data_IF_570459601612
#
_entry.id   IF_570459601612
#
_cell.length_a   1.000
_cell.length_b   1.000
_cell.length_c   1.000
_cell.angle_alpha   90.00
_cell.angle_beta   90.00
_cell.angle_gamma   90.00
#
_symmetry.space_group_name_H-M   'P 1'
#
loop_
_entity.id
_entity.type
_entity.pdbx_description
1 polymer ?
#
# COMPACT_ATOMS: atom_id res chain seq x y z
N UNK A 1 33.94 9.59 21.73
CA UNK A 1 34.66 8.45 21.38
C UNK A 1 35.02 8.17 20.45
N UNK A 2 36.62 7.31 20.25
CA UNK A 2 36.91 7.09 19.47
C UNK A 2 35.93 6.16 18.44
N UNK A 3 36.47 6.38 16.96
CA UNK A 3 35.99 5.61 16.24
C UNK A 3 36.96 4.45 15.87
N UNK A 4 36.35 3.37 15.78
CA UNK A 4 36.84 1.68 15.97
C UNK A 4 36.71 1.65 14.11
N UNK A 5 37.37 0.40 13.79
CA UNK A 5 38.06 0.25 12.26
C UNK A 5 36.47 -0.42 11.81
N UNK A 6 35.43 -1.19 12.89
CA UNK A 6 34.61 -1.62 12.54
C UNK A 6 32.94 -0.54 12.30
N UNK A 7 33.13 0.42 13.57
CA UNK A 7 32.19 1.36 13.37
C UNK A 7 32.41 2.06 11.77
N UNK A 8 33.41 2.29 11.16
CA UNK A 8 33.73 3.55 10.08
C UNK A 8 33.29 2.43 9.31
N UNK A 9 33.92 1.15 8.94
CA UNK A 9 33.46 0.24 8.26
C UNK A 9 31.47 0.12 7.94
N UNK A 10 30.89 0.02 8.98
CA UNK A 10 29.38 -0.17 9.08
C UNK A 10 28.82 1.44 8.17
N UNK A 11 29.52 2.43 9.10
CA UNK A 11 29.08 3.81 8.30
C UNK A 11 28.81 3.93 7.18
N UNK A 12 30.48 3.59 6.32
CA UNK A 12 30.96 3.61 5.47
C UNK A 12 29.85 2.43 4.56
N UNK A 13 29.22 1.21 4.60
CA UNK A 13 28.50 0.23 4.24
C UNK A 13 26.80 1.44 4.34
N UNK A 14 26.56 1.89 5.26
CA UNK A 14 25.76 2.51 4.97
C UNK A 14 25.29 3.53 4.72
N UNK A 15 26.44 4.93 4.73
CA UNK A 15 26.56 5.61 3.52
C UNK A 15 26.57 4.92 1.70
N UNK A 16 27.02 3.98 1.58
CA UNK A 16 27.12 3.16 0.36
C UNK A 16 25.48 2.61 -0.11
N UNK A 17 24.45 2.32 0.56
CA UNK A 17 23.25 1.86 0.38
C UNK A 17 22.67 3.12 0.56
N UNK A 18 22.65 4.34 0.75
CA UNK A 18 22.42 5.62 1.25
C UNK A 18 22.08 6.14 -0.25
N UNK A 19 23.35 5.90 -0.83
CA UNK A 19 23.65 6.77 -1.81
C UNK A 19 24.08 6.06 -3.17
N UNK A 20 23.57 4.68 -3.21
CA UNK A 20 23.40 4.00 -4.99
C UNK A 20 22.67 5.06 -5.72
N UNK A 21 22.51 5.61 -5.87
CA UNK A 21 21.96 6.75 -7.17
C UNK A 21 22.58 7.82 -7.00
N UNK A 22 23.72 8.05 -6.84
CA UNK A 22 24.75 9.32 -6.83
C UNK A 22 25.75 8.14 -7.61
N UNK A 23 25.91 6.82 -6.84
CA UNK A 23 27.26 5.94 -7.03
C UNK A 23 27.20 5.59 -8.45
N UNK A 24 25.96 5.10 -8.30
CA UNK A 24 25.93 4.67 -10.19
C UNK A 24 25.70 5.43 -11.23
N UNK A 25 26.00 6.86 -10.75
CA UNK A 25 26.27 7.99 -12.06
C UNK A 25 27.63 8.34 -12.05
N UNK A 26 28.19 7.59 -11.20
CA UNK A 26 29.68 7.91 -11.02
C UNK A 26 29.74 9.21 -9.84
N UNK A 27 28.91 9.74 -9.83
CA UNK A 27 28.46 10.72 -8.33
C UNK A 27 29.03 10.60 -6.94
N UNK A 28 30.56 10.94 -7.16
CA UNK A 28 31.10 11.05 -5.84
C UNK A 28 31.99 11.77 -5.33
N UNK A 29 31.68 12.84 -4.36
CA UNK A 29 32.55 13.65 -3.75
C UNK A 29 33.22 13.42 -2.59
N UNK A 30 33.63 11.88 -2.50
CA UNK A 30 34.63 11.34 -1.52
C UNK A 30 33.90 11.64 0.22
N UNK A 31 33.88 10.17 0.73
CA UNK A 31 33.83 10.30 2.15
C UNK A 31 35.01 10.48 3.31
N UNK A 32 34.52 11.36 4.25
CA UNK A 32 35.49 11.63 5.31
C UNK A 32 35.37 11.61 6.70
N UNK A 33 35.41 10.38 7.31
CA UNK A 33 35.31 10.18 8.32
C UNK A 33 36.03 10.81 9.41
N UNK A 34 35.95 11.63 10.78
CA UNK A 34 36.83 11.75 11.68
C UNK A 34 36.80 10.53 12.60
N UNK A 35 38.04 10.16 13.27
CA UNK A 35 38.48 9.00 14.30
C UNK A 35 38.08 9.06 15.15
N UNK A 36 37.98 10.38 15.91
CA UNK A 36 38.08 11.11 17.30
C UNK A 36 39.28 10.52 18.03
N UNK A 37 40.46 10.52 18.20
CA UNK A 37 41.52 10.13 18.68
C UNK A 37 41.32 10.52 20.24
N UNK A 38 41.72 9.27 21.26
CA UNK A 38 41.59 9.95 22.52
C UNK A 38 42.56 10.92 23.18
N UNK A 39 41.83 11.71 23.96
CA UNK A 39 42.45 12.82 24.64
C UNK A 39 43.27 12.61 25.69
N UNK A 40 44.51 13.14 25.98
CA UNK A 40 45.85 12.97 26.74
C UNK A 40 45.14 11.96 28.33
N UNK A 41 44.20 12.48 28.74
CA UNK A 41 43.40 12.13 29.75
C UNK A 41 43.21 11.36 29.76
N UNK A 42 42.39 10.89 28.58
CA UNK A 42 41.48 9.21 28.31
C UNK A 42 42.72 8.24 27.97
N UNK A 43 44.07 8.85 27.03
CA UNK A 43 44.80 7.49 26.43
C UNK A 43 45.85 7.13 28.10
N UNK A 44 45.88 7.79 28.87
CA UNK A 44 46.55 7.41 29.77
C UNK A 44 45.49 6.52 31.18
N UNK A 45 44.12 6.79 30.91
CA UNK A 45 43.12 6.26 31.31
C UNK A 45 43.32 4.96 31.43
N UNK A 46 43.20 4.42 29.71
CA UNK A 46 43.31 3.23 29.15
C UNK A 46 44.17 3.25 27.93
N UNK A 47 45.86 3.09 28.41
CA UNK A 47 46.27 2.57 27.70
C UNK A 47 46.20 1.82 26.41
N UNK A 48 45.79 0.48 26.68
CA UNK A 48 45.74 -0.63 26.27
C UNK A 48 44.64 -0.30 25.02
N UNK A 49 43.31 -0.36 25.26
CA UNK A 49 42.49 0.29 24.40
C UNK A 49 43.06 1.65 23.19
N UNK A 50 43.86 2.04 24.05
CA UNK A 50 44.56 3.11 23.09
C UNK A 50 45.55 2.63 22.23
N UNK A 51 46.30 2.03 22.46
CA UNK A 51 46.97 0.99 21.51
C UNK A 51 46.25 0.43 20.41
N UNK A 52 45.18 -0.74 20.74
CA UNK A 52 44.31 -1.32 20.02
C UNK A 52 43.60 -0.17 18.87
N UNK A 53 43.26 1.21 19.54
CA UNK A 53 42.81 1.96 18.69
C UNK A 53 43.51 2.34 17.57
N UNK A 54 44.93 2.93 17.89
CA UNK A 54 46.20 3.31 16.85
C UNK A 54 46.62 1.79 15.73
N UNK A 55 46.60 0.94 16.64
CA UNK A 55 46.65 -0.13 15.88
C UNK A 55 45.81 -0.41 14.58
N UNK A 56 44.77 -0.20 14.71
CA UNK A 56 43.59 -0.79 13.99
C UNK A 56 43.96 0.13 12.66
N UNK A 57 44.10 0.75 12.66
CA UNK A 57 44.58 1.89 11.33
C UNK A 57 45.85 2.11 10.83
N UNK A 58 46.91 1.57 11.44
CA UNK A 58 48.68 1.41 11.12
C UNK A 58 48.37 0.93 9.87
N UNK A 59 49.25 1.52 8.75
CA UNK A 59 49.78 1.19 7.74
C UNK A 59 48.93 1.22 6.70
N UNK A 60 47.62 2.17 6.81
CA UNK A 60 46.89 2.40 6.13
C UNK A 60 46.88 3.70 5.29
N UNK A 61 47.10 3.98 3.92
CA UNK A 61 47.36 5.10 3.35
C UNK A 61 46.10 5.99 2.88
N UNK A 62 45.12 5.60 2.71
CA UNK A 62 43.55 6.15 3.02
C UNK A 62 43.66 7.07 4.46
N UNK A 63 44.40 7.05 5.60
CA UNK A 63 43.83 7.45 6.86
C UNK A 63 45.20 8.58 7.09
N UNK A 64 44.65 9.72 7.05
CA UNK A 64 45.52 11.08 8.42
C UNK A 64 45.89 10.83 9.41
N UNK A 65 47.14 10.78 9.45
CA UNK A 65 47.71 10.86 10.88
C UNK A 65 47.91 12.56 11.72
N UNK A 66 48.21 12.52 12.28
CA UNK A 66 48.47 13.80 13.80
C UNK A 66 49.42 13.45 14.80
N UNK A 67 50.10 14.19 14.97
CA UNK A 67 51.34 13.98 15.93
C UNK A 67 50.55 15.16 17.88
N UNK A 68 50.01 13.82 18.28
CA UNK A 68 49.89 14.70 19.68
C UNK A 68 50.62 14.82 20.53
N UNK A 69 50.89 15.52 21.65
CA UNK A 69 51.76 15.86 22.90
C UNK A 69 50.62 15.31 23.84
N UNK A 70 51.26 14.04 24.45
CA UNK A 70 50.50 13.45 25.58
C UNK A 70 51.68 13.41 26.76
N UNK A 71 52.77 14.20 26.59
CA UNK A 71 53.79 14.34 27.45
C UNK A 71 53.17 14.86 29.19
N UNK A 72 52.37 15.53 29.32
CA UNK A 72 51.72 15.95 30.53
C UNK A 72 50.92 14.71 30.89
N UNK A 73 50.64 13.38 30.28
CA UNK A 73 50.41 12.66 31.16
C UNK A 73 51.48 11.06 30.96
N UNK A 74 52.89 11.31 30.38
CA UNK A 74 53.39 10.53 30.65
C UNK A 74 53.89 9.19 29.24
N UNK A 75 53.13 9.75 28.19
CA UNK A 75 52.88 9.14 27.11
C UNK A 75 53.66 9.36 25.94
N UNK A 76 54.41 10.79 25.79
CA UNK A 76 55.18 11.38 25.01
C UNK A 76 54.47 11.87 23.89
N UNK A 77 55.36 12.41 22.86
CA UNK A 77 55.04 12.84 21.28
C UNK A 77 54.49 11.34 20.95
N UNK A 78 53.40 11.17 20.25
CA UNK A 78 52.64 9.75 19.88
C UNK A 78 51.97 10.45 18.42
N UNK A 79 52.23 9.69 17.35
CA UNK A 79 51.27 9.60 16.09
C UNK A 79 50.20 9.23 16.16
N UNK A 80 48.66 9.85 16.08
CA UNK A 80 47.69 9.14 15.81
C UNK A 80 46.59 8.98 14.91
N UNK A 81 46.28 8.27 14.46
CA UNK A 81 44.81 8.17 13.02
C UNK A 81 44.00 9.57 13.50
N UNK A 82 43.64 9.93 12.67
CA UNK A 82 42.77 11.57 12.77
C UNK A 82 41.15 11.59 12.25
N UNK A 83 41.74 10.81 10.95
CA UNK A 83 40.97 10.78 9.63
C UNK A 83 40.85 10.06 8.83
N UNK A 84 39.92 9.23 8.58
CA UNK A 84 39.79 8.10 6.87
C UNK A 84 38.76 9.41 6.22
N UNK A 85 39.88 9.10 4.89
CA UNK A 85 39.37 9.96 3.62
C UNK A 85 39.50 8.49 2.72
N UNK A 86 37.90 8.48 1.88
CA UNK A 86 37.72 7.67 0.76
C UNK A 86 37.12 8.63 -0.10
N UNK A 87 38.09 8.68 -1.39
CA UNK A 87 38.26 9.56 -2.44
C UNK A 87 37.95 9.35 -3.67
N UNK A 88 37.37 7.99 -3.85
CA UNK A 88 37.33 7.16 -5.20
C UNK A 88 36.21 6.17 -4.60
N UNK A 89 35.29 5.32 -5.45
CA UNK A 89 34.04 5.18 -5.58
C UNK A 89 34.45 3.76 -4.83
N UNK A 90 35.61 3.26 -5.73
CA UNK A 90 36.35 1.75 -5.86
C UNK A 90 36.98 1.94 -4.31
N UNK A 91 37.39 2.98 -3.43
CA UNK A 91 38.39 3.12 -2.06
C UNK A 91 36.72 2.82 -1.09
N UNK A 92 35.80 3.45 -1.64
CA UNK A 92 34.42 3.27 -0.56
C UNK A 92 34.00 1.60 -0.71
N UNK A 93 33.82 1.13 -1.45
CA UNK A 93 33.83 -0.23 -2.25
C UNK A 93 34.34 -1.29 -1.20
N UNK A 94 35.71 -0.89 -1.49
CA UNK A 94 36.63 -2.43 -0.84
C UNK A 94 36.34 -1.91 0.62
N UNK A 95 36.60 -0.45 1.11
CA UNK A 95 36.79 -0.26 2.50
C UNK A 95 35.15 -0.47 3.36
N UNK A 96 34.36 -0.13 2.80
CA UNK A 96 33.16 -1.03 2.64
C UNK A 96 32.51 -2.46 2.70
N UNK A 97 33.39 -3.19 2.51
CA UNK A 97 32.91 -4.72 1.94
C UNK A 97 31.96 -4.87 1.05
N UNK A 98 31.86 -4.47 0.12
CA UNK A 98 30.37 -4.09 -0.56
C UNK A 98 30.51 -4.43 -1.92
N UNK A 99 32.26 -5.05 -2.44
CA UNK A 99 32.61 -5.57 -4.37
C UNK A 99 31.95 -5.98 -4.65
N UNK A 100 31.08 -7.37 -4.15
CA UNK A 100 30.27 -8.25 -4.50
C UNK A 100 29.15 -7.80 -5.01
N UNK A 101 28.62 -7.09 -4.51
CA UNK A 101 27.55 -5.92 -4.26
C UNK A 101 27.02 -5.17 -5.36
N UNK A 102 28.46 -4.38 -5.23
CA UNK A 102 28.53 -3.11 -6.24
C UNK A 102 28.82 -3.34 -7.44
N UNK A 103 29.64 -5.16 -7.70
CA UNK A 103 29.48 -5.82 -9.13
C UNK A 103 28.34 -6.10 -9.46
N UNK A 104 27.35 -6.84 -8.65
CA UNK A 104 26.03 -7.46 -9.53
C UNK A 104 24.97 -6.04 -9.61
N UNK A 105 25.12 -5.04 -8.68
CA UNK A 105 24.07 -3.73 -9.09
C UNK A 105 24.52 -3.36 -10.48
N UNK A 106 26.22 -2.68 -10.50
CA UNK A 106 26.54 -2.28 -12.01
C UNK A 106 25.91 -3.49 -13.17
N UNK A 107 26.35 -4.77 -12.67
CA UNK A 107 25.86 -5.45 -13.90
C UNK A 107 23.68 -5.36 -14.20
N UNK A 108 23.30 -5.06 -12.95
CA UNK A 108 22.04 -5.21 -13.22
C UNK A 108 21.78 -3.77 -14.06
N UNK A 109 22.46 -2.17 -13.58
CA UNK A 109 22.53 -1.20 -13.73
C UNK A 109 22.42 -1.12 -15.66
N UNK A 110 23.91 -1.96 -15.98
CA UNK A 110 23.78 -2.11 -17.49
C UNK A 110 22.84 -3.15 -18.51
N UNK A 111 22.15 -3.52 -17.71
CA UNK A 111 21.18 -4.19 -18.36
C UNK A 111 19.62 -3.28 -18.77
N UNK A 112 19.54 -2.14 -18.21
CA UNK A 112 18.99 -1.01 -18.04
C UNK A 112 19.31 0.18 -18.99
N UNK A 113 20.64 -0.50 -19.52
CA UNK A 113 21.36 0.95 -20.58
C UNK A 113 20.30 1.43 -21.61
N UNK A 114 19.15 0.50 -22.05
CA UNK A 114 18.07 1.06 -23.27
C UNK A 114 17.54 2.37 -22.74
N UNK A 115 17.37 2.82 -21.16
CA UNK A 115 17.12 3.91 -20.37
C UNK A 115 17.80 5.02 -19.77
N UNK A 116 16.52 6.07 -19.57
CA UNK A 116 17.88 7.01 -19.06
C UNK A 116 18.83 6.82 -17.67
N UNK A 117 20.00 7.05 -17.82
CA UNK A 117 20.95 6.58 -16.83
C UNK A 117 20.37 7.32 -15.27
N UNK A 118 19.43 8.59 -15.30
CA UNK A 118 19.53 9.46 -14.37
C UNK A 118 18.05 8.38 -13.51
N UNK A 119 17.30 7.75 -14.50
CA UNK A 119 15.83 7.63 -14.19
C UNK A 119 16.37 6.48 -13.90
N UNK A 120 17.10 5.52 -14.33
CA UNK A 120 17.58 4.06 -13.89
C UNK A 120 18.13 4.50 -12.23
N UNK A 121 18.53 5.12 -12.16
CA UNK A 121 19.65 5.41 -10.73
C UNK A 121 18.92 5.40 -9.66
N UNK A 122 17.89 6.83 -10.01
CA UNK A 122 16.91 7.32 -8.67
C UNK A 122 16.17 6.58 -8.60
N UNK A 123 15.91 5.08 -8.98
CA UNK A 123 15.06 4.07 -8.45
C UNK A 123 15.92 2.97 -8.54
N UNK A 124 16.65 3.36 -8.36
CA UNK A 124 17.39 1.94 -8.15
C UNK A 124 17.13 0.89 -6.99
N UNK A 125 15.88 0.88 -5.83
CA UNK A 125 14.96 0.67 -4.54
C UNK A 125 14.17 -0.40 -5.61
N UNK A 126 13.76 0.22 -6.66
CA UNK A 126 12.74 -0.97 -7.66
C UNK A 126 13.21 -1.83 -7.95
N UNK A 127 14.53 -1.98 -8.25
CA UNK A 127 15.44 -3.18 -9.04
C UNK A 127 16.34 -3.96 -8.81
N UNK A 128 17.56 -2.86 -7.55
CA UNK A 128 18.26 -3.36 -7.17
C UNK A 128 18.22 -5.28 -6.50
N UNK A 129 17.00 -5.86 -6.13
CA UNK A 129 16.98 -7.04 -5.37
C UNK A 129 16.02 -7.81 -7.03
N UNK A 130 16.03 -7.62 -7.85
CA UNK A 130 15.32 -8.11 -8.77
C UNK A 130 16.95 -9.32 -9.66
N UNK A 131 16.15 -9.99 -10.19
CA UNK A 131 17.08 -11.14 -10.44
C UNK A 131 17.58 -10.44 -12.11
N UNK A 132 18.79 -10.98 -12.77
CA UNK A 132 18.69 -10.95 -14.16
C UNK A 132 17.70 -11.02 -15.10
N UNK A 133 17.27 -12.34 -14.79
CA UNK A 133 15.79 -12.43 -15.65
C UNK A 133 15.12 -11.72 -15.31
N UNK A 134 14.57 -11.39 -14.22
CA UNK A 134 13.03 -10.62 -14.41
C UNK A 134 13.73 -9.14 -14.95
N UNK A 135 14.93 -8.70 -14.90
CA UNK A 135 15.11 -7.16 -15.48
C UNK A 135 14.94 -7.32 -16.77
N UNK A 136 15.68 -8.27 -17.58
CA UNK A 136 15.36 -9.04 -18.99
C UNK A 136 13.91 -9.00 -19.20
N UNK A 137 12.58 -9.23 -18.45
CA UNK A 137 11.28 -9.59 -18.11
C UNK A 137 11.11 -8.16 -18.48
N UNK A 138 11.56 -7.27 -17.43
CA UNK A 138 10.62 -5.54 -17.09
C UNK A 138 11.08 -5.00 -18.42
N UNK A 139 12.58 -5.46 -19.16
CA UNK A 139 12.42 -4.46 -20.73
C UNK A 139 11.59 -5.12 -21.73
N UNK A 140 11.49 -6.53 -21.86
CA UNK A 140 10.34 -6.99 -22.87
C UNK A 140 8.69 -6.65 -22.39
N UNK A 141 8.34 -6.76 -21.03
CA UNK A 141 7.31 -5.69 -20.41
C UNK A 141 7.51 -4.06 -21.33
N UNK A 142 8.10 -3.37 -20.91
CA UNK A 142 8.13 -2.09 -21.16
C UNK A 142 8.23 -2.16 -23.11
N UNK A 143 8.97 -2.92 -23.75
CA UNK A 143 8.85 -3.11 -24.82
C UNK A 143 7.19 -3.24 -25.60
N UNK A 144 6.47 -4.10 -24.83
CA UNK A 144 5.04 -4.45 -25.17
C UNK A 144 4.11 -3.43 -24.75
N UNK A 145 4.41 -2.42 -23.65
CA UNK A 145 3.40 -1.38 -24.13
C UNK A 145 4.01 -0.18 -24.44
N UNK A 146 5.01 0.05 -24.99
CA UNK A 146 5.35 1.10 -25.91
C UNK A 146 4.48 0.78 -27.51
N UNK A 147 4.10 -0.76 -27.68
CA UNK A 147 3.53 -0.74 -29.02
C UNK A 147 2.03 -1.27 -28.69
N UNK A 148 1.73 -1.00 -27.67
CA UNK A 148 0.26 -1.34 -26.99
C UNK A 148 0.14 -0.13 -25.74
N UNK A 149 0.40 1.15 -26.33
CA UNK A 149 -0.26 2.01 -25.13
C UNK A 149 -1.26 2.77 -24.65
N UNK A 150 -2.39 1.88 -25.55
CA UNK A 150 -3.92 2.22 -25.01
C UNK A 150 -4.77 0.91 -25.15
N UNK A 151 -3.93 -0.36 -24.75
CA UNK A 151 -4.45 -1.44 -25.02
C UNK A 151 -5.91 -1.81 -24.59
N UNK A 152 -6.18 -0.87 -23.42
CA UNK A 152 -7.38 -1.44 -22.61
C UNK A 152 -7.57 -2.39 -22.32
N UNK A 153 -6.31 -3.26 -22.21
CA UNK A 153 -6.32 -4.98 -21.69
C UNK A 153 -6.18 -5.05 -20.30
N UNK A 154 -6.71 -5.94 -19.46
CA UNK A 154 -6.84 -6.49 -18.45
C UNK A 154 -5.81 -6.68 -17.85
N UNK A 155 -4.87 -6.83 -16.88
CA UNK A 155 -3.67 -6.40 -16.38
C UNK A 155 -2.99 -8.29 -16.78
N UNK A 156 -4.16 -9.47 -16.50
CA UNK A 156 -3.81 -11.02 -16.68
C UNK A 156 -3.64 -11.11 -18.35
N UNK A 157 -3.97 -10.36 -19.27
CA UNK A 157 -4.38 -10.22 -20.56
C UNK A 157 -2.68 -9.63 -21.16
N UNK A 158 -2.27 -8.97 -20.95
CA UNK A 158 -1.14 -8.46 -21.01
C UNK A 158 -0.30 -10.13 -21.50
N UNK A 159 0.03 -10.47 -22.74
CA UNK A 159 1.07 -11.39 -23.01
C UNK A 159 2.20 -11.36 -23.40
N UNK A 160 3.32 -11.41 -22.37
CA UNK A 160 4.52 -11.17 -22.74
C UNK A 160 5.72 -12.38 -22.45
N UNK A 161 6.11 -13.11 -23.04
CA UNK A 161 6.86 -14.24 -22.48
C UNK A 161 8.01 -14.52 -21.49
N UNK A 162 7.20 -15.69 -20.58
CA UNK A 162 8.06 -15.68 -19.30
C UNK A 162 7.63 -14.79 -17.75
N UNK A 163 6.26 -13.75 -18.79
CA UNK A 163 5.97 -12.67 -17.48
C UNK A 163 4.49 -13.91 -17.01
N UNK A 164 4.56 -13.89 -15.57
CA UNK A 164 2.92 -14.48 -15.01
C UNK A 164 2.46 -12.97 -14.65
N UNK A 165 1.19 -13.07 -14.49
CA UNK A 165 0.49 -12.14 -13.80
C UNK A 165 0.79 -11.48 -12.57
N UNK A 166 1.58 -11.99 -11.36
CA UNK A 166 1.51 -11.91 -10.17
C UNK A 166 2.92 -11.12 -10.91
N UNK A 167 3.56 -10.98 -11.37
CA UNK A 167 5.55 -10.43 -12.01
C UNK A 167 4.72 -8.65 -12.08
N UNK A 168 3.78 -8.63 -13.15
CA UNK A 168 3.12 -7.39 -13.77
C UNK A 168 2.50 -6.27 -12.09
N UNK A 169 2.16 -7.10 -11.45
CA UNK A 169 1.26 -6.69 -9.87
C UNK A 169 2.36 -6.40 -9.30
N UNK A 170 3.28 -6.64 -8.95
CA UNK A 170 4.19 -6.83 -7.94
C UNK A 170 5.65 -6.14 -8.76
N UNK A 171 5.55 -5.69 -10.11
CA UNK A 171 6.35 -4.71 -10.60
C UNK A 171 5.94 -3.60 -10.97
N UNK A 172 4.77 -3.52 -11.34
CA UNK A 172 4.19 -2.59 -11.68
C UNK A 172 4.43 -0.87 -11.75
N UNK A 173 5.43 -0.62 -10.88
CA UNK A 173 5.96 0.70 -10.32
C UNK A 173 7.32 0.99 -11.32
N UNK A 174 7.73 -0.12 -11.27
CA UNK A 174 9.13 -0.37 -12.25
C UNK A 174 8.92 0.19 -13.91
N UNK A 175 7.75 -0.58 -14.12
CA UNK A 175 7.03 -0.38 -15.61
C UNK A 175 7.06 0.86 -15.63
N UNK A 176 5.83 1.34 -15.18
CA UNK A 176 5.55 2.75 -14.98
C UNK A 176 6.46 3.93 -15.36
N UNK A 177 7.36 3.75 -14.90
CA UNK A 177 8.65 4.44 -14.30
C UNK A 177 9.35 4.27 -16.32
N UNK A 178 9.70 2.75 -16.29
CA UNK A 178 10.63 2.74 -17.62
C UNK A 178 9.95 3.39 -18.59
N UNK A 179 8.31 3.00 -18.94
CA UNK A 179 7.40 3.54 -19.81
C UNK A 179 7.63 4.76 -20.01
N UNK A 180 7.38 5.48 -18.65
CA UNK A 180 7.68 7.23 -18.31
C UNK A 180 8.56 7.76 -19.22
N UNK A 181 10.12 7.13 -19.11
CA UNK A 181 11.44 7.52 -19.63
C UNK A 181 11.48 7.20 -21.09
N UNK A 182 10.80 5.96 -21.30
CA UNK A 182 10.40 5.92 -23.19
C UNK A 182 9.82 6.69 -23.85
N UNK A 183 8.45 7.36 -23.37
CA UNK A 183 7.48 8.62 -23.60
C UNK A 183 8.55 9.43 -23.28
N UNK A 184 9.34 10.06 -22.79
CA UNK A 184 9.40 11.51 -22.28
C UNK A 184 8.40 11.99 -21.56
N UNK A 185 8.03 11.19 -20.52
CA UNK A 185 6.91 11.69 -19.54
C UNK A 185 7.43 11.68 -18.13
N UNK A 186 7.06 12.80 -17.49
CA UNK A 186 7.42 12.94 -16.34
C UNK A 186 6.75 11.86 -15.06
N UNK A 187 7.54 11.55 -14.41
CA UNK A 187 7.06 10.38 -13.30
C UNK A 187 6.82 9.10 -14.01
N UNK A 188 5.60 8.54 -13.94
CA UNK A 188 5.06 7.44 -14.03
C UNK A 188 4.05 7.27 -15.14
N UNK A 189 4.35 6.44 -16.43
CA UNK A 189 3.15 6.28 -17.48
C UNK A 189 2.04 6.03 -16.69
N UNK A 190 0.81 5.81 -17.55
CA UNK A 190 -0.64 5.54 -17.63
C UNK A 190 0.37 4.03 -18.57
N UNK A 191 -0.05 2.83 -18.37
CA UNK A 191 0.13 1.41 -19.15
C UNK A 191 -1.04 1.56 -20.10
N UNK A 192 -2.25 2.17 -20.11
CA UNK A 192 -3.12 2.38 -20.78
C UNK A 192 -4.08 0.09 -20.66
N UNK A 193 -4.19 -0.06 -19.33
CA UNK A 193 -4.57 -0.98 -18.90
C UNK A 193 -5.82 -0.95 -19.06
N UNK A 194 -7.29 -2.00 -19.25
CA UNK A 194 -8.68 -1.40 -19.04
C UNK A 194 -8.47 -2.47 -17.17
N UNK A 195 -9.48 -1.71 -16.24
CA UNK A 195 -10.29 -2.12 -15.83
C UNK A 195 -11.26 -3.15 -16.05
N UNK A 196 -11.63 -4.48 -14.93
CA UNK A 196 -12.72 -5.28 -15.13
C UNK A 196 -13.72 -4.59 -14.56
N UNK A 197 -14.58 -4.91 -15.98
CA UNK A 197 -15.91 -3.83 -15.89
C UNK A 197 -17.11 -4.19 -14.15
N UNK A 198 -17.07 -3.24 -13.66
CA UNK A 198 -17.94 -3.59 -12.41
C UNK A 198 -18.91 -4.86 -12.54
N UNK A 199 -18.95 -5.24 -11.21
CA UNK A 199 -20.16 -6.27 -12.01
C UNK A 199 -21.49 -5.79 -10.22
N UNK A 200 -22.34 -6.19 -10.19
CA UNK A 200 -23.03 -6.23 -9.11
C UNK A 200 -24.14 -7.77 -9.11
N UNK A 201 -23.88 -7.91 -8.21
CA UNK A 201 -24.99 -9.64 -7.54
C UNK A 201 -26.51 -9.33 -7.17
N UNK A 202 -27.56 -9.44 -7.77
CA UNK A 202 -28.68 -9.55 -7.79
C UNK A 202 -29.52 -10.86 -7.70
N UNK A 203 -30.80 -10.46 -6.24
CA UNK A 203 -31.50 -11.36 -6.13
C UNK A 203 -32.74 -11.37 -6.40
N UNK A 204 -33.71 -12.25 -6.80
CA UNK A 204 -35.11 -11.98 -7.57
C UNK A 204 -35.82 -12.11 -6.89
N UNK A 205 -37.46 -12.19 -6.49
CA UNK A 205 -38.62 -13.31 -6.39
C UNK A 205 -38.75 -13.59 -7.67
N UNK A 206 -39.14 -15.21 -7.50
CA UNK A 206 -39.23 -15.96 -8.91
C UNK A 206 -40.26 -15.56 -10.26
N UNK A 207 -41.27 -14.27 -10.08
CA UNK A 207 -42.06 -13.95 -10.65
C UNK A 207 -41.36 -12.47 -11.73
N UNK A 208 -40.39 -12.03 -11.03
CA UNK A 208 -40.05 -10.76 -11.21
C UNK A 208 -37.86 -11.15 -11.92
N UNK A 209 -37.84 -12.60 -11.81
CA UNK A 209 -36.77 -12.97 -12.10
C UNK A 209 -36.47 -13.26 -13.55
N UNK A 210 -35.50 -12.70 -13.92
CA UNK A 210 -35.39 -12.11 -15.59
C UNK A 210 -34.60 -13.55 -15.89
N UNK A 211 -35.25 -13.76 -17.52
CA UNK A 211 -35.26 -15.36 -17.74
C UNK A 211 -35.86 -16.28 -16.89
N UNK A 212 -36.02 -16.41 -15.95
CA UNK A 212 -36.06 -16.98 -14.53
C UNK A 212 -35.16 -17.51 -13.65
N UNK A 213 -33.83 -16.55 -14.09
CA UNK A 213 -32.78 -16.67 -13.15
C UNK A 213 -33.26 -15.78 -11.79
N UNK A 214 -32.98 -16.38 -10.84
CA UNK A 214 -32.99 -15.56 -9.57
C UNK A 214 -31.92 -14.81 -8.43
N UNK A 215 -31.06 -15.67 -9.11
CA UNK A 215 -29.52 -14.96 -9.03
C UNK A 215 -28.60 -15.02 -9.58
N UNK A 216 -28.16 -13.94 -9.79
CA UNK A 216 -27.42 -13.15 -11.25
C UNK A 216 -26.43 -12.43 -10.46
N UNK A 217 -24.94 -12.40 -11.42
CA UNK A 217 -24.57 -11.22 -11.22
C UNK A 217 -24.04 -10.52 -12.96
N UNK A 218 -24.38 -9.66 -12.53
CA UNK A 218 -24.41 -8.72 -14.77
C UNK A 218 -23.59 -7.93 -14.12
N UNK A 219 -22.65 -7.10 -15.27
CA UNK A 219 -22.05 -5.76 -15.21
C UNK A 219 -22.90 -4.09 -15.29
N UNK A 220 -22.30 -3.60 -14.44
CA UNK A 220 -22.94 -2.43 -14.33
C UNK A 220 -23.89 -1.88 -15.36
N UNK A 221 -23.15 -1.89 -16.78
CA UNK A 221 -23.45 -1.65 -18.08
C UNK A 221 -24.91 -1.93 -18.28
N UNK A 222 -25.01 -3.17 -17.74
CA UNK A 222 -26.34 -4.64 -18.24
C UNK A 222 -27.52 -4.15 -17.45
N UNK A 223 -27.43 -3.18 -16.40
CA UNK A 223 -28.25 -3.02 -15.21
C UNK A 223 -29.73 -2.28 -16.48
N UNK A 224 -29.47 -1.61 -17.57
CA UNK A 224 -30.58 -1.05 -18.13
C UNK A 224 -31.79 -2.29 -18.88
N UNK A 225 -31.17 -3.45 -18.84
CA UNK A 225 -31.63 -4.12 -19.83
C UNK A 225 -32.74 -5.09 -18.46
N UNK A 226 -32.36 -4.97 -17.29
CA UNK A 226 -33.46 -5.25 -16.15
C UNK A 226 -34.10 -4.22 -16.22
N UNK A 227 -35.81 -5.21 -15.39
CA UNK A 227 -36.83 -4.36 -15.31
C UNK A 227 -36.43 -3.35 -13.76
N UNK A 228 -37.29 -2.31 -13.96
CA UNK A 228 -37.22 -1.45 -13.28
C UNK A 228 -37.15 -1.98 -11.40
N UNK A 229 -36.96 -2.09 -10.05
CA UNK A 229 -38.01 -2.46 -9.29
C UNK A 229 -38.36 -1.25 -8.66
N UNK A 230 -39.44 -1.78 -8.03
CA UNK A 230 -40.25 -1.43 -7.22
C UNK A 230 -39.39 -0.65 -5.53
N UNK A 231 -38.65 -1.48 -5.35
CA UNK A 231 -37.98 -1.56 -3.82
C UNK A 231 -35.94 -1.98 -4.59
N UNK A 232 -35.81 -1.51 -3.76
CA UNK A 232 -34.19 -1.92 -3.62
C UNK A 232 -33.51 -2.62 -2.27
N UNK A 233 -33.39 -3.37 -1.69
CA UNK A 233 -32.91 -3.95 -0.44
C UNK A 233 -30.97 -4.03 -1.16
N UNK A 234 -30.79 -3.09 -0.89
CA UNK A 234 -28.92 -3.34 -0.60
C UNK A 234 -28.19 -3.94 0.59
N UNK A 235 -27.57 -5.40 0.61
CA UNK A 235 -27.01 -5.57 2.10
C UNK A 235 -25.97 -5.85 1.80
N UNK A 236 -25.03 -5.63 2.64
CA UNK A 236 -23.52 -5.34 2.97
C UNK A 236 -23.25 -6.84 3.03
N UNK A 237 -23.43 -7.67 3.81
CA UNK A 237 -22.91 -8.61 3.87
C UNK A 237 -23.45 -10.13 2.93
N UNK A 238 -22.46 -10.95 2.62
CA UNK A 238 -22.91 -11.96 1.52
C UNK A 238 -23.63 -12.80 2.25
N UNK A 239 -23.28 -13.13 3.59
CA UNK A 239 -24.04 -14.73 3.89
C UNK A 239 -25.77 -13.84 4.67
N UNK A 240 -25.62 -12.63 4.83
CA UNK A 240 -26.96 -11.95 5.01
C UNK A 240 -28.01 -11.88 3.62
N UNK A 241 -26.87 -11.22 2.87
CA UNK A 241 -27.70 -11.67 1.40
C UNK A 241 -28.34 -12.73 0.81
N UNK A 242 -27.26 -13.80 1.03
CA UNK A 242 -27.78 -14.93 0.32
C UNK A 242 -29.00 -15.89 1.67
N UNK A 243 -29.18 -15.86 2.59
CA UNK A 243 -30.03 -15.87 3.39
C UNK A 243 -31.34 -15.15 3.64
N UNK A 244 -31.38 -14.23 3.15
CA UNK A 244 -32.47 -13.40 3.05
C UNK A 244 -33.72 -14.22 1.82
N UNK A 245 -34.92 -14.26 2.22
CA UNK A 245 -36.27 -14.50 1.53
C UNK A 245 -36.00 -13.13 0.40
N UNK A 246 -36.77 -13.66 -0.66
CA UNK A 246 -37.07 -12.62 -1.88
C UNK A 246 -38.35 -12.19 -1.73
N UNK A 247 -39.13 -10.89 -2.25
CA UNK A 247 -40.22 -10.56 -2.31
C UNK A 247 -41.15 -10.07 -3.66
N UNK A 248 -41.92 -10.53 -4.04
CA UNK A 248 -42.48 -9.66 -5.54
C UNK A 248 -42.03 -7.95 -5.38
N UNK A 249 -42.02 -7.41 -6.76
CA UNK A 249 -41.30 -6.36 -6.57
C UNK A 249 -39.93 -5.49 -5.93
N UNK A 250 -39.32 -6.91 -5.31
CA UNK A 250 -38.19 -6.39 -4.96
C UNK A 250 -36.71 -7.11 -4.79
N UNK A 251 -35.87 -6.14 -5.73
CA UNK A 251 -34.69 -6.20 -6.19
C UNK A 251 -33.96 -6.38 -4.55
N UNK A 252 -32.81 -7.65 -4.31
CA UNK A 252 -32.01 -7.72 -3.38
C UNK A 252 -30.48 -7.30 -3.94
N UNK A 253 -29.95 -6.24 -3.51
CA UNK A 253 -28.29 -6.27 -4.25
C UNK A 253 -27.44 -6.48 -3.28
N UNK A 254 -26.35 -7.11 -3.36
CA UNK A 254 -25.43 -7.47 -2.59
C UNK A 254 -24.75 -6.42 -2.87
N UNK A 255 -23.96 -5.28 -1.21
CA UNK A 255 -23.24 -4.00 -2.06
C UNK A 255 -21.94 -4.85 -1.19
N UNK A 256 -21.16 -5.42 -1.82
CA UNK A 256 -19.64 -5.75 -1.72
C UNK A 256 -18.91 -4.57 -0.60
N UNK A 257 -18.94 -4.38 0.25
CA UNK A 257 -18.59 -2.83 1.64
C UNK A 257 -18.84 -1.63 0.83
N UNK A 258 -17.36 -1.04 0.31
CA UNK A 258 -17.48 0.01 -0.25
C UNK A 258 -17.91 0.12 -1.46
N UNK A 259 -17.97 -1.10 -2.34
CA UNK A 259 -18.46 -0.96 -3.81
C UNK A 259 -19.60 -0.55 -3.97
N UNK A 260 -20.41 -0.66 -2.86
CA UNK A 260 -21.48 -0.36 -2.97
C UNK A 260 -21.57 1.06 -3.08
N UNK A 261 -20.88 2.32 -2.97
CA UNK A 261 -20.79 3.46 -2.88
C UNK A 261 -21.04 3.45 -4.78
N UNK A 262 -19.93 3.08 -5.43
CA UNK A 262 -20.23 2.71 -6.82
C UNK A 262 -21.05 2.64 -7.61
N UNK A 263 -21.61 1.51 -6.97
CA UNK A 263 -22.56 0.51 -7.53
C UNK A 263 -23.89 1.25 -7.96
N UNK A 264 -24.52 2.15 -6.77
CA UNK A 264 -25.32 3.21 -6.97
C UNK A 264 -25.42 4.06 -7.67
N UNK A 265 -24.20 4.82 -8.35
CA UNK A 265 -24.27 5.35 -9.40
C UNK A 265 -24.72 4.66 -10.84
N UNK A 266 -25.20 3.59 -10.87
CA UNK A 266 -26.40 3.31 -12.02
C UNK A 266 -27.39 3.96 -11.96
N UNK A 267 -28.23 3.98 -13.22
CA UNK A 267 -29.59 4.54 -13.21
C UNK A 267 -30.91 3.86 -12.28
N UNK A 268 -30.18 2.46 -12.30
CA UNK A 268 -31.36 1.59 -11.66
C UNK A 268 -31.27 1.47 -10.12
N UNK A 269 -30.28 2.14 -10.07
CA UNK A 269 -30.76 2.38 -8.39
C UNK A 269 -31.09 3.74 -8.08
N UNK A 270 -31.27 4.82 -8.65
CA UNK A 270 -31.98 5.96 -8.21
C UNK A 270 -33.16 5.89 -8.50
N UNK A 271 -34.01 5.04 -9.88
CA UNK A 271 -35.32 5.05 -10.52
C UNK A 271 -36.31 4.43 -8.88
N UNK A 272 -35.79 3.66 -7.84
CA UNK A 272 -37.01 2.94 -6.76
C UNK A 272 -36.69 3.29 -6.09
N UNK A 273 -37.65 2.76 -4.73
CA UNK A 273 -36.86 3.12 -3.34
C UNK A 273 -35.83 1.81 -2.94
N UNK A 274 -34.59 3.19 -2.49
CA UNK A 274 -33.52 2.22 -1.67
C UNK A 274 -33.26 1.70 -0.57
N UNK A 275 -33.34 0.45 -0.32
CA UNK A 275 -33.31 0.24 1.35
C UNK A 275 -31.79 0.26 1.28
N UNK A 276 -31.00 0.16 2.53
CA UNK A 276 -29.62 -0.41 2.64
C UNK A 276 -29.94 -1.27 4.16
N UNK A 277 -29.52 -1.70 4.26
CA UNK A 277 -28.63 -2.80 5.39
C UNK A 277 -27.34 -2.86 5.40
N UNK A 278 -26.76 -2.90 6.47
CA UNK A 278 -25.38 -2.43 6.39
C UNK A 278 -24.93 -3.72 8.23
N UNK A 279 -23.73 -3.31 8.27
CA UNK A 279 -23.56 -3.79 9.53
C UNK A 279 -22.88 -2.29 10.53
N UNK A 280 -23.75 -2.94 11.89
CA UNK A 280 -23.57 -1.90 13.05
C UNK A 280 -22.57 -1.57 13.45
N UNK A 281 -21.29 -0.85 12.73
CA UNK A 281 -20.23 -0.21 12.77
C UNK A 281 -19.86 1.01 12.05
N UNK A 282 -18.72 1.87 12.69
CA UNK A 282 -18.18 2.83 11.83
C UNK A 282 -18.16 2.73 10.00
N UNK A 283 -17.70 1.86 9.59
CA UNK A 283 -17.52 1.33 8.18
C UNK A 283 -19.11 1.36 7.60
N UNK A 284 -20.00 0.45 8.34
CA UNK A 284 -21.56 0.48 7.83
C UNK A 284 -22.13 1.78 7.71
N UNK A 285 -21.96 2.80 9.14
CA UNK A 285 -22.62 4.15 8.32
C UNK A 285 -21.45 5.06 7.29
N UNK A 286 -20.50 4.36 7.34
CA UNK A 286 -19.66 5.78 6.28
C UNK A 286 -20.22 5.20 5.17
N UNK A 287 -20.51 4.10 4.72
CA UNK A 287 -20.90 3.31 3.22
C UNK A 287 -22.37 3.87 2.98
N UNK A 288 -23.67 3.48 4.48
CA UNK A 288 -24.49 4.42 3.89
C UNK A 288 -24.44 5.92 3.78
N UNK A 289 -23.40 6.95 4.09
CA UNK A 289 -22.86 8.27 4.28
C UNK A 289 -22.86 8.25 2.78
N UNK A 290 -21.51 7.35 2.40
CA UNK A 290 -21.45 7.51 0.72
C UNK A 290 -22.07 7.17 -0.26
N UNK A 291 -23.35 6.31 -0.10
CA UNK A 291 -24.38 5.86 -0.63
C UNK A 291 -25.48 6.75 -0.87
N UNK A 292 -25.64 7.79 -0.18
CA UNK A 292 -26.65 8.50 0.25
C UNK A 292 -26.00 10.33 -0.82
N UNK A 293 -24.68 10.02 -0.65
CA UNK A 293 -24.24 11.41 -1.37
C UNK A 293 -24.82 10.70 -3.00
N UNK A 294 -25.11 9.34 -3.54
CA UNK A 294 -25.41 9.90 -4.28
C UNK A 294 -26.65 9.37 -4.67
N UNK A 295 -27.37 9.07 -3.99
CA UNK A 295 -28.68 8.07 -3.57
C UNK A 295 -29.49 8.90 -2.70
N UNK A 296 -29.85 10.31 -2.61
CA UNK A 296 -29.99 11.07 -1.46
C UNK A 296 -31.25 10.22 -0.50
N UNK A 297 -32.19 9.56 -1.25
CA UNK A 297 -33.63 9.16 -1.00
C UNK A 297 -33.33 7.82 -0.51
N UNK A 298 -31.89 7.18 -0.46
CA UNK A 298 -32.21 5.51 0.73
C UNK A 298 -32.21 5.84 1.98
N UNK A 299 -33.16 4.67 2.14
CA UNK A 299 -33.62 4.07 3.41
C UNK A 299 -32.78 3.56 4.44
N UNK A 300 -32.61 3.60 5.82
CA UNK A 300 -31.43 2.43 6.22
C UNK A 300 -32.48 1.78 7.14
N UNK A 301 -32.41 0.19 7.28
CA UNK A 301 -33.29 -0.83 7.57
C UNK A 301 -31.96 -1.57 9.09
N UNK A 302 -33.03 -1.70 10.21
CA UNK A 302 -32.31 -1.75 11.11
C UNK A 302 -30.78 -1.66 11.69
N UNK A 303 -30.75 -0.18 11.11
CA UNK A 303 -29.46 0.71 11.64
C UNK A 303 -29.77 1.90 12.37
N UNK A 304 -30.72 1.88 13.41
CA UNK A 304 -31.30 2.54 14.70
C UNK A 304 -30.80 2.25 15.91
N UNK A 305 -30.77 3.18 16.85
CA UNK A 305 -30.90 3.14 18.59
C UNK A 305 -31.72 1.91 18.91
N UNK A 306 -32.64 1.85 18.41
CA UNK A 306 -33.14 0.34 19.08
C UNK A 306 -32.93 -0.94 18.79
N UNK A 307 -32.09 -0.66 17.22
CA UNK A 307 -31.77 -1.92 17.13
C UNK A 307 -30.03 -2.10 17.86
N UNK A 308 -29.35 -1.01 17.52
CA UNK A 308 -28.62 -1.51 18.78
C UNK A 308 -28.47 -1.58 19.90
N UNK A 309 -29.27 -0.99 20.56
CA UNK A 309 -29.52 -1.49 21.84
C UNK A 309 -30.26 -3.14 22.56
N UNK A 310 -30.62 -3.25 21.68
CA UNK A 310 -31.31 -4.61 21.46
C UNK A 310 -30.06 -5.53 21.43
N UNK A 311 -29.13 -5.55 20.20
CA UNK A 311 -28.26 -6.42 19.51
C UNK A 311 -26.84 -6.07 20.06
N UNK A 312 -26.37 -5.07 21.31
CA UNK A 312 -25.33 -4.87 21.72
C UNK A 312 -24.25 -5.66 22.55
N UNK A 313 -25.89 -6.92 22.96
CA UNK A 313 -24.83 -8.31 24.08
C UNK A 313 -24.16 -9.21 22.78
N UNK A 314 -24.41 -9.04 21.60
CA UNK A 314 -23.96 -10.07 20.85
C UNK A 314 -22.79 -8.91 20.40
N UNK A 315 -22.45 -7.76 20.24
CA UNK A 315 -21.36 -6.86 20.03
C UNK A 315 -20.35 -6.81 20.21
N UNK A 316 -18.99 -6.86 19.40
CA UNK A 316 -17.78 -6.92 19.81
C UNK A 316 -16.94 -5.52 20.05
N UNK A 317 -15.80 -5.12 20.74
CA UNK A 317 -15.28 -3.95 20.38
C UNK A 317 -14.25 -4.06 19.03
N UNK A 318 -14.39 -2.78 18.40
CA UNK A 318 -14.04 -2.29 17.44
C UNK A 318 -12.89 -1.94 17.45
N UNK A 319 -11.64 -2.63 17.51
CA UNK A 319 -10.27 -2.65 17.65
C UNK A 319 -9.77 -1.31 16.50
N UNK A 320 -10.26 -0.78 15.53
CA UNK A 320 -9.79 0.02 14.31
C UNK A 320 -10.53 1.66 14.32
N UNK A 321 -11.55 1.45 15.85
CA UNK A 321 -12.43 2.90 15.53
C UNK A 321 -11.46 4.07 15.32
N UNK A 322 -11.88 4.82 14.52
CA UNK A 322 -11.51 6.31 14.75
C UNK A 322 -12.92 7.51 14.35
N UNK A 323 -12.96 8.70 15.39
CA UNK A 323 -14.18 8.90 15.10
C UNK A 323 -14.20 10.07 14.27
N UNK A 324 -14.99 9.82 13.25
CA UNK A 324 -15.51 10.45 12.07
C UNK A 324 -16.54 11.50 12.03
N UNK A 325 -17.11 12.29 11.37
CA UNK A 325 -18.23 12.59 11.25
C UNK A 325 -18.83 12.58 9.63
N UNK A 326 -20.34 12.33 9.43
CA UNK A 326 -21.16 11.63 8.53
C UNK A 326 -22.06 12.79 7.95
N UNK A 327 -21.99 13.43 6.60
CA UNK A 327 -22.85 14.51 6.57
C UNK A 327 -24.33 14.34 6.08
N UNK A 328 -24.62 12.84 5.73
CA UNK A 328 -25.28 12.23 5.41
C UNK A 328 -26.43 11.50 6.06
N UNK A 329 -26.43 11.19 7.45
CA UNK A 329 -26.86 10.39 7.89
C UNK A 329 -27.78 11.10 8.31
N UNK A 330 -28.73 10.41 8.46
CA UNK A 330 -30.12 10.94 9.42
C UNK A 330 -29.89 11.50 11.56
N UNK A 331 -30.57 12.25 12.03
CA UNK A 331 -30.15 11.94 13.51
C UNK A 331 -30.09 10.53 14.07
N UNK A 332 -31.41 10.01 13.95
CA UNK A 332 -31.47 8.38 14.68
C UNK A 332 -30.30 7.30 13.94
N UNK A 333 -29.27 7.71 13.13
CA UNK A 333 -28.71 7.12 12.61
C UNK A 333 -27.03 7.25 13.54
N UNK A 334 -27.27 8.71 13.08
CA UNK A 334 -26.16 9.65 14.26
C UNK A 334 -26.50 9.14 15.99
N UNK A 335 -27.36 9.31 16.18
CA UNK A 335 -27.96 8.27 17.60
C UNK A 335 -27.54 7.17 17.99
N UNK A 336 -27.66 6.18 16.60
CA UNK A 336 -27.18 4.68 16.88
C UNK A 336 -25.71 4.44 16.28
N UNK A 337 -24.90 5.53 15.70
CA UNK A 337 -23.26 5.44 15.97
C UNK A 337 -22.69 6.01 17.30
N UNK A 338 -23.81 7.00 17.93
CA UNK A 338 -22.99 7.79 19.29
C UNK A 338 -23.59 6.49 19.92
N UNK A 339 -24.54 5.23 20.26
CA UNK A 339 -24.54 4.45 20.96
C UNK A 339 -23.24 3.30 21.37
N UNK A 340 -22.96 3.21 19.64
CA UNK A 340 -22.15 1.94 19.65
C UNK A 340 -20.46 2.67 19.89
N UNK A 341 -20.12 3.95 19.75
CA UNK A 341 -19.32 4.65 20.26
C UNK A 341 -19.21 4.66 21.95
N UNK A 342 -20.34 5.20 22.81
CA UNK A 342 -20.51 5.20 24.12
C UNK A 342 -20.48 3.76 25.04
N UNK A 343 -21.17 2.55 24.37
CA UNK A 343 -20.91 1.25 24.59
C UNK A 343 -19.43 0.72 24.23
N UNK A 344 -18.35 1.28 24.19
CA UNK A 344 -17.07 1.00 24.55
C UNK A 344 -16.78 0.42 22.81
N UNK A 345 -16.99 1.33 21.58
CA UNK A 345 -16.50 1.14 20.45
C UNK A 345 -17.18 -0.66 20.00
N UNK A 346 -18.38 -0.56 20.26
CA UNK A 346 -18.89 -1.77 19.72
C UNK A 346 -19.16 -1.69 17.66
N UNK A 347 -19.51 -3.27 17.41
CA UNK A 347 -19.40 -3.24 16.58
C UNK A 347 -20.51 -4.91 16.44
N UNK A 348 -21.52 -4.54 15.73
CA UNK A 348 -22.85 -5.23 15.36
C UNK A 348 -22.53 -5.97 14.16
N UNK A 349 -22.28 -7.15 14.32
CA UNK A 349 -22.11 -7.48 12.16
C UNK A 349 -23.64 -7.99 12.04
N UNK A 350 -23.87 -8.01 10.89
CA UNK A 350 -25.50 -8.52 10.26
C UNK A 350 -25.88 -9.78 11.02
N UNK A 351 -24.89 -10.97 10.48
CA UNK A 351 -25.33 -11.87 10.99
C UNK A 351 -25.61 -12.31 12.82
N UNK A 352 -25.20 -11.05 13.14
CA UNK A 352 -25.68 -11.56 14.64
C UNK A 352 -27.13 -10.86 14.90
N UNK A 353 -27.74 -10.33 13.86
CA UNK A 353 -29.04 -10.14 14.21
C UNK A 353 -29.72 -11.04 13.96
N UNK A 354 -30.90 -11.78 14.76
CA UNK A 354 -31.36 -13.24 14.15
C UNK A 354 -32.11 -12.61 13.06
N UNK A 355 -32.15 -13.91 11.88
CA UNK A 355 -32.69 -13.30 10.97
C UNK A 355 -33.96 -13.28 10.51
N UNK A 356 -34.55 -14.12 11.26
CA UNK A 356 -36.54 -14.16 11.51
C UNK A 356 -36.28 -12.50 12.00
N UNK A 357 -35.89 -11.81 12.94
CA UNK A 357 -35.92 -10.59 13.34
C UNK A 357 -35.93 -9.75 12.04
N UNK A 358 -34.66 -9.73 11.43
CA UNK A 358 -34.45 -9.24 10.65
C UNK A 358 -35.41 -8.83 9.17
N UNK A 359 -35.93 -10.47 8.93
CA UNK A 359 -36.92 -10.32 7.76
C UNK A 359 -37.76 -10.10 8.25
N UNK A 360 -38.53 -9.62 9.54
CA UNK A 360 -39.66 -9.26 10.13
C UNK A 360 -39.60 -7.87 9.59
N UNK A 361 -38.91 -7.39 10.09
CA UNK A 361 -38.58 -5.42 10.26
C UNK A 361 -38.09 -5.06 8.31
N UNK A 362 -37.31 -5.74 7.85
CA UNK A 362 -37.30 -5.71 6.56
C UNK A 362 -38.96 -5.57 5.59
N UNK A 363 -39.62 -6.63 6.39
CA UNK A 363 -40.92 -6.87 5.49
C UNK A 363 -41.89 -5.46 5.74
N UNK A 364 -41.82 -4.95 6.98
CA UNK A 364 -42.32 -4.17 7.79
C UNK A 364 -42.03 -3.01 6.36
N UNK A 365 -40.77 -2.44 6.46
CA UNK A 365 -40.13 -1.34 5.19
C UNK A 365 -40.77 -1.37 4.39
N UNK A 366 -40.76 -2.91 3.55
CA UNK A 366 -41.07 -2.93 1.87
C UNK A 366 -42.76 -2.50 2.00
N UNK A 367 -43.42 -3.28 3.39
CA UNK A 367 -44.81 -2.67 2.94
C UNK A 367 -45.53 -1.64 3.36
N UNK A 368 -44.65 -0.58 3.72
CA UNK A 368 -45.31 0.26 4.15
C UNK A 368 -45.47 0.44 5.45
#
# INVERSE_FOLDING_TARGET
>A
MPLLIDDALHRSKKYFHAHLSELLLGEFAGLSLPLHPPTAAKAAADIDATREFIRQWEGRDDVEYAVRNWSPVGLGKTEVPVRLTLNTIEELVVFAQVEDEWSSLHERFSQLSGFTAEVVAKHVSLWRSLSNEDLSKAVLVVEWFLENPNSGLLKRAVAVEGVHTKWLENHRVLIETLVADKRGEPGRADLGLGDAEARVRLRFHSVDAPAGLTDIEVPLSNLCELQEPQVILMVENLDSFLALLTWPGVTIAWGAGYRAVDIVRGPYFSNGRLLYWGDLDLDGFKILDGVRSHVPHTESVLMNPETVSRWRYLGVADREFKAESFDNLHDFESDALDLLITDGELRIEQERIRLDVAVEEIEKVIRG
#
